data_IF_827803683816
#
_entry.id   IF_827803683816
#
_cell.length_a   1.000
_cell.length_b   1.000
_cell.length_c   1.000
_cell.angle_alpha   90.00
_cell.angle_beta   90.00
_cell.angle_gamma   90.00
#
_symmetry.space_group_name_H-M   'P 1'
#
loop_
_entity.id
_entity.type
_entity.pdbx_description
1 polymer ?
#
# COMPACT_ATOMS: atom_id res chain seq x y z
N UNK A 1 -21.94 0.65 3.39
CA UNK A 1 -20.81 1.18 3.49
C UNK A 1 -19.95 1.44 4.75
N UNK A 2 -18.82 1.21 4.46
CA UNK A 2 -17.97 0.88 5.97
C UNK A 2 -16.41 1.29 5.52
N UNK A 3 -16.52 2.51 5.51
CA UNK A 3 -15.54 3.68 5.40
C UNK A 3 -14.00 2.47 5.92
N UNK A 4 -12.95 3.16 5.09
CA UNK A 4 -12.65 3.29 3.61
C UNK A 4 -13.12 2.40 2.40
N UNK A 5 -14.43 1.67 2.84
CA UNK A 5 -14.36 0.71 1.82
C UNK A 5 -15.95 0.88 1.02
N UNK A 6 -15.98 0.90 -0.11
CA UNK A 6 -17.66 0.46 -0.56
C UNK A 6 -17.47 -0.65 -1.25
N UNK A 7 -19.03 -1.39 -0.62
CA UNK A 7 -19.31 -2.53 -0.98
C UNK A 7 -21.12 -2.53 -1.96
N UNK A 8 -20.34 -2.94 -3.18
CA UNK A 8 -21.33 -3.11 -4.15
C UNK A 8 -21.87 -4.75 -4.09
N UNK A 9 -23.17 -4.96 -4.46
CA UNK A 9 -24.01 -5.97 -4.16
C UNK A 9 -23.87 -6.47 -6.16
N UNK A 10 -23.81 -7.74 -6.48
CA UNK A 10 -23.64 -7.48 -8.24
C UNK A 10 -24.77 -8.81 -7.99
N UNK A 11 -24.82 -9.01 -9.07
CA UNK A 11 -26.10 -10.69 -9.17
C UNK A 11 -25.14 -11.86 -9.04
N UNK A 12 -23.53 -11.93 -9.35
CA UNK A 12 -22.96 -12.73 -9.07
C UNK A 12 -21.80 -12.84 -7.45
N UNK A 13 -22.13 -11.69 -6.65
CA UNK A 13 -21.48 -11.45 -5.86
C UNK A 13 -21.14 -10.30 -5.32
N UNK A 14 -20.04 -9.69 -5.05
CA UNK A 14 -19.63 -8.59 -3.97
C UNK A 14 -18.31 -8.25 -4.57
N UNK A 15 -18.29 -6.76 -4.94
CA UNK A 15 -17.50 -6.11 -5.20
C UNK A 15 -16.99 -5.12 -4.19
N UNK A 16 -16.04 -5.22 -3.53
CA UNK A 16 -14.99 -4.28 -2.70
C UNK A 16 -14.41 -3.26 -3.52
N UNK A 17 -14.60 -2.09 -3.06
CA UNK A 17 -13.94 -0.99 -3.43
C UNK A 17 -13.05 0.46 -2.87
N UNK A 18 -12.37 1.11 -2.96
CA UNK A 18 -12.15 1.89 -1.82
C UNK A 18 -13.17 3.44 -2.31
N UNK A 19 -13.26 4.46 -1.39
CA UNK A 19 -14.33 5.21 -2.11
C UNK A 19 -13.33 6.32 -3.25
N UNK A 20 -12.48 6.81 -2.40
CA UNK A 20 -11.51 8.24 -2.93
C UNK A 20 -9.97 8.02 -3.32
N UNK A 21 -9.67 7.76 -4.28
CA UNK A 21 -10.05 7.10 -5.72
C UNK A 21 -10.36 6.16 -5.61
N UNK A 22 -11.53 5.62 -6.58
CA UNK A 22 -12.53 4.45 -5.82
C UNK A 22 -11.66 3.26 -7.00
N UNK A 23 -10.63 2.70 -6.52
CA UNK A 23 -9.97 1.78 -6.23
C UNK A 23 -10.60 0.35 -6.38
N UNK A 24 -10.51 -0.81 -7.18
CA UNK A 24 -10.46 -2.11 -7.03
C UNK A 24 -9.98 -2.70 -6.27
N UNK A 25 -10.56 -3.22 -4.83
CA UNK A 25 -9.86 -4.18 -4.16
C UNK A 25 -9.99 -5.56 -4.23
N UNK A 26 -10.98 -5.57 -4.39
CA UNK A 26 -11.34 -7.75 -4.89
C UNK A 26 -12.77 -7.60 -5.21
N UNK A 27 -12.96 -9.15 -5.53
CA UNK A 27 -14.44 -9.69 -5.92
C UNK A 27 -14.57 -10.66 -4.86
N UNK A 28 -15.56 -10.61 -4.41
CA UNK A 28 -15.87 -12.01 -3.57
C UNK A 28 -17.50 -12.82 -4.06
N UNK A 29 -17.12 -13.93 -5.12
CA UNK A 29 -18.10 -14.65 -5.28
C UNK A 29 -19.21 -15.18 -4.30
N UNK A 30 -20.31 -14.72 -4.59
CA UNK A 30 -21.51 -15.29 -3.65
C UNK A 30 -22.84 -15.48 -4.56
N UNK A 31 -23.41 -16.39 -4.79
CA UNK A 31 -24.73 -16.96 -5.26
C UNK A 31 -25.26 -15.98 -5.21
N UNK A 32 -26.23 -15.79 -5.98
CA UNK A 32 -27.20 -14.80 -5.86
C UNK A 32 -27.66 -14.18 -4.55
N UNK A 33 -26.52 -12.97 -4.12
CA UNK A 33 -26.65 -12.15 -2.95
C UNK A 33 -27.98 -11.11 -3.08
N UNK A 34 -28.64 -11.15 -1.99
CA UNK A 34 -30.10 -10.20 -2.24
C UNK A 34 -30.03 -8.91 -1.37
N UNK A 35 -29.11 -9.60 0.10
CA UNK A 35 -29.47 -8.25 1.06
C UNK A 35 -27.69 -8.32 1.33
N UNK A 36 -27.37 -7.25 1.80
CA UNK A 36 -25.91 -6.43 2.69
C UNK A 36 -26.26 -5.98 3.54
N UNK A 37 -25.86 -6.21 4.71
CA UNK A 37 -26.32 -5.84 6.02
C UNK A 37 -25.00 -5.71 6.96
N UNK A 38 -24.62 -4.26 7.20
CA UNK A 38 -23.55 -4.03 8.01
C UNK A 38 -23.62 -4.01 9.25
N UNK A 39 -23.75 -4.80 9.82
CA UNK A 39 -23.31 -5.02 11.58
C UNK A 39 -23.03 -3.79 12.25
N UNK A 40 -21.13 -4.04 12.25
CA UNK A 40 -20.44 -3.22 12.68
C UNK A 40 -19.44 -2.67 11.78
N UNK A 41 -18.09 -1.90 12.21
CA UNK A 41 -17.14 -1.44 11.54
C UNK A 41 -16.22 -2.90 11.02
N UNK A 42 -15.99 -2.95 9.83
CA UNK A 42 -15.40 -4.07 9.54
C UNK A 42 -16.17 -5.90 9.90
N UNK A 43 -17.41 -5.82 9.55
CA UNK A 43 -18.26 -6.76 9.82
C UNK A 43 -19.40 -6.47 8.82
N UNK A 44 -19.85 -7.51 7.95
CA UNK A 44 -20.69 -7.23 7.16
C UNK A 44 -21.43 -8.61 7.02
N UNK A 45 -22.80 -8.57 6.72
CA UNK A 45 -23.72 -10.35 6.16
C UNK A 45 -24.00 -10.15 5.06
N UNK A 46 -23.84 -11.16 4.25
CA UNK A 46 -24.80 -11.38 3.42
C UNK A 46 -25.82 -12.42 3.20
N UNK A 47 -26.96 -12.31 2.49
CA UNK A 47 -27.89 -13.27 2.40
C UNK A 47 -28.37 -12.98 1.39
N UNK A 48 -28.78 -14.67 0.85
CA UNK A 48 -29.37 -15.32 -0.51
C UNK A 48 -30.93 -15.63 0.47
N UNK A 49 -31.34 -16.30 -0.45
CA UNK A 49 -32.38 -16.89 -0.19
C UNK A 49 -32.48 -18.46 1.05
N UNK A 50 -31.49 -19.18 0.73
CA UNK A 50 -30.79 -20.12 1.58
C UNK A 50 -29.68 -20.22 2.01
N UNK A 51 -28.85 -19.33 2.20
CA UNK A 51 -27.24 -18.78 2.73
C UNK A 51 -27.02 -17.33 3.09
N UNK A 52 -26.34 -17.54 3.89
CA UNK A 52 -26.14 -16.67 4.53
C UNK A 52 -24.13 -16.14 5.07
N UNK A 53 -24.20 -15.15 4.79
CA UNK A 53 -22.55 -15.19 4.81
C UNK A 53 -21.73 -14.14 6.05
N UNK A 54 -20.59 -14.36 6.47
CA UNK A 54 -19.99 -13.45 7.25
C UNK A 54 -18.43 -12.77 6.68
N UNK A 55 -18.61 -11.57 6.04
CA UNK A 55 -17.44 -10.85 5.73
C UNK A 55 -17.38 -10.12 6.60
N UNK A 56 -16.31 -10.47 7.38
CA UNK A 56 -15.30 -10.03 8.31
C UNK A 56 -13.85 -9.19 7.49
N UNK A 57 -13.68 -7.89 8.25
CA UNK A 57 -12.28 -7.11 7.66
C UNK A 57 -10.80 -7.69 8.12
N UNK A 58 -9.83 -8.05 7.40
CA UNK A 58 -8.66 -8.36 7.90
C UNK A 58 -8.38 -7.61 8.98
N UNK A 59 -7.46 -8.08 10.05
CA UNK A 59 -6.65 -6.66 10.59
C UNK A 59 -5.62 -6.16 9.54
N UNK A 60 -5.56 -4.81 9.77
CA UNK A 60 -4.81 -4.14 8.99
C UNK A 60 -3.34 -4.39 8.52
N UNK A 61 -2.69 -4.80 9.41
CA UNK A 61 -1.57 -5.34 9.24
C UNK A 61 -1.21 -6.13 8.18
N UNK A 62 -2.70 -7.50 8.56
CA UNK A 62 -2.33 -8.56 7.22
C UNK A 62 -2.76 -7.84 5.70
N UNK A 63 -3.86 -6.92 6.05
CA UNK A 63 -3.99 -6.47 4.73
C UNK A 63 -2.94 -5.56 4.33
N UNK A 64 -2.06 -4.91 4.73
CA UNK A 64 -1.00 -4.41 4.14
C UNK A 64 -0.30 -4.99 3.25
N UNK A 65 0.30 -6.28 4.04
CA UNK A 65 0.83 -7.57 3.65
C UNK A 65 0.32 -7.70 2.06
N UNK A 66 -1.02 -8.52 2.16
CA UNK A 66 -1.50 -8.58 0.69
C UNK A 66 -1.51 -7.25 0.00
N UNK A 67 -1.75 -5.99 0.06
CA UNK A 67 -1.90 -5.09 -0.95
C UNK A 67 0.45 -5.01 -1.21
N UNK A 68 1.23 -5.52 -0.72
CA UNK A 68 2.30 -4.96 -0.91
C UNK A 68 2.70 -6.63 -1.94
N UNK A 69 1.86 -7.72 -1.49
CA UNK A 69 2.51 -9.14 -2.20
C UNK A 69 1.75 -8.46 -3.66
N UNK A 70 0.49 -7.55 -3.74
CA UNK A 70 -0.21 -7.28 -4.99
C UNK A 70 0.44 -5.85 -5.79
N UNK A 71 1.26 -5.91 -5.27
CA UNK A 71 2.05 -3.93 -5.66
C UNK A 71 0.77 -2.70 -5.94
N UNK A 72 -0.21 -3.04 -4.88
CA UNK A 72 -1.34 -1.90 -4.58
C UNK A 72 -0.49 -0.93 -3.57
N UNK A 73 0.81 -0.01 -3.95
CA UNK A 73 1.30 0.65 -2.93
C UNK A 73 0.68 1.84 -2.34
N UNK A 74 -0.40 2.31 -3.69
CA UNK A 74 -0.76 3.68 -3.34
C UNK A 74 -2.17 3.65 -2.29
N UNK A 75 -2.65 2.26 -2.39
CA UNK A 75 -3.85 1.79 -1.75
C UNK A 75 -3.27 1.70 0.10
N UNK A 76 -2.25 0.77 -0.22
CA UNK A 76 -1.34 0.16 1.14
C UNK A 76 -0.82 1.72 1.57
N UNK A 77 -0.10 2.77 1.43
CA UNK A 77 -0.15 3.88 2.01
C UNK A 77 -1.50 4.61 2.64
N UNK A 78 -2.50 4.68 1.50
CA UNK A 78 -3.43 5.21 1.87
C UNK A 78 -4.65 4.51 3.25
N UNK A 79 -4.28 3.41 3.45
CA UNK A 79 -4.96 2.54 4.60
C UNK A 79 -3.68 2.50 5.83
N UNK A 80 -2.42 2.55 5.88
CA UNK A 80 -1.98 2.81 6.83
C UNK A 80 -2.15 4.66 7.34
N UNK A 81 -2.15 5.34 6.38
CA UNK A 81 -2.44 7.08 6.78
C UNK A 81 -3.67 7.40 7.24
N UNK A 82 -4.86 6.63 7.31
CA UNK A 82 -5.77 6.97 7.20
C UNK A 82 -5.67 5.80 8.75
N UNK A 83 -5.46 5.10 9.13
CA UNK A 83 -5.35 4.57 10.73
C UNK A 83 -5.08 5.56 11.41
N UNK A 84 -3.76 6.53 11.00
CA UNK A 84 -3.38 7.89 12.26
C UNK A 84 -4.20 8.33 12.15
N UNK A 85 -5.46 8.94 11.29
CA UNK A 85 -5.93 10.18 11.41
C UNK A 85 -7.38 9.73 12.49
N UNK A 86 -7.82 8.57 12.76
CA UNK A 86 -8.26 7.88 13.91
C UNK A 86 -7.92 8.05 15.40
N UNK A 87 -6.70 8.47 15.55
CA UNK A 87 -6.17 8.30 16.93
C UNK A 87 -6.45 10.05 17.01
N UNK A 88 -6.07 11.35 16.83
CA UNK A 88 -6.25 12.54 16.64
C UNK A 88 -7.98 12.90 17.15
N UNK A 89 -8.90 11.96 17.71
CA UNK A 89 -9.88 12.26 17.80
C UNK A 89 -10.85 11.13 19.35
N UNK A 90 -9.88 10.94 19.81
CA UNK A 90 -9.99 9.80 20.69
C UNK A 90 -10.07 9.54 22.01
N UNK A 91 -9.17 11.28 22.48
CA UNK A 91 -9.53 11.77 24.08
C UNK A 91 -10.57 12.59 24.43
N UNK A 92 -11.58 12.70 23.75
CA UNK A 92 -12.68 12.95 24.41
C UNK A 92 -13.63 12.46 25.23
N UNK A 93 -13.97 11.02 25.02
CA UNK A 93 -14.85 10.63 25.45
C UNK A 93 -14.98 8.88 25.62
N UNK A 94 -14.15 8.47 26.74
CA UNK A 94 -13.99 7.40 27.23
C UNK A 94 -14.17 7.44 28.67
N UNK A 95 -15.33 7.27 29.03
CA UNK A 95 -15.70 7.40 30.54
C UNK A 95 -17.55 6.68 30.74
N UNK A 96 -17.48 5.99 29.30
CA UNK A 96 -18.76 4.72 30.06
C UNK A 96 -18.52 3.58 29.16
N UNK A 97 -19.16 2.34 29.92
CA UNK A 97 -19.34 0.90 29.80
C UNK A 97 -18.46 0.14 28.70
N UNK A 98 -18.26 -0.84 29.68
CA UNK A 98 -17.87 -2.32 29.14
C UNK A 98 -18.23 -2.01 27.64
N UNK A 99 -17.53 -2.48 27.12
CA UNK A 99 -17.40 -3.25 25.65
C UNK A 99 -15.67 -3.85 25.19
N UNK A 100 -14.89 -4.36 25.87
CA UNK A 100 -13.48 -4.35 25.89
C UNK A 100 -13.67 -6.08 24.47
N UNK A 101 -13.71 -5.04 23.59
CA UNK A 101 -12.94 -6.10 22.32
C UNK A 101 -13.07 -5.63 21.43
N UNK A 102 -12.37 -4.23 21.35
CA UNK A 102 -11.60 -3.74 20.36
C UNK A 102 -10.09 -4.50 20.40
N UNK A 103 -9.76 -5.28 20.00
CA UNK A 103 -8.53 -4.97 19.29
C UNK A 103 -7.43 -4.13 19.06
N UNK A 104 -7.47 -3.37 19.60
CA UNK A 104 -6.82 -1.86 19.42
C UNK A 104 -4.70 -2.96 19.29
N UNK A 105 -4.57 -2.84 17.93
CA UNK A 105 -3.06 -2.93 17.85
C UNK A 105 -2.52 -1.66 18.43
N UNK A 106 -2.07 -2.09 19.53
CA UNK A 106 -1.13 -0.74 20.15
C UNK A 106 -0.11 -0.58 19.30
N UNK A 107 -0.31 -0.31 18.26
CA UNK A 107 0.95 0.26 17.45
C UNK A 107 1.16 1.46 17.44
N UNK A 108 2.30 2.04 18.02
CA UNK A 108 3.01 2.94 18.29
C UNK A 108 2.56 3.89 17.17
N UNK A 109 2.59 5.44 17.10
CA UNK A 109 3.09 6.59 15.89
C UNK A 109 4.59 5.84 15.12
N UNK A 110 4.90 5.54 15.89
CA UNK A 110 6.61 5.04 15.37
C UNK A 110 6.58 3.84 14.37
N UNK A 111 5.78 3.02 14.96
CA UNK A 111 5.70 1.92 14.11
C UNK A 111 5.15 1.87 12.70
N UNK A 112 4.13 3.18 13.15
CA UNK A 112 3.43 3.38 11.68
C UNK A 112 3.82 4.26 10.76
N UNK A 113 4.71 5.19 11.12
CA UNK A 113 5.98 6.22 10.47
C UNK A 113 6.79 5.29 9.43
N UNK A 114 7.17 4.20 10.59
CA UNK A 114 8.61 2.69 9.78
C UNK A 114 7.10 2.24 8.92
N UNK A 115 6.17 2.08 8.98
CA UNK A 115 5.23 1.00 8.00
C UNK A 115 5.22 2.14 6.74
N UNK A 116 4.74 3.42 7.06
CA UNK A 116 4.87 4.31 6.06
C UNK A 116 6.60 4.35 4.70
N UNK A 117 7.48 4.55 5.55
CA UNK A 117 8.17 5.08 5.11
C UNK A 117 9.00 3.54 4.46
N UNK A 118 8.85 2.35 4.57
CA UNK A 118 9.06 0.88 4.14
C UNK A 118 7.57 0.81 2.82
N UNK A 119 6.16 1.24 3.01
CA UNK A 119 6.00 1.12 1.75
C UNK A 119 6.32 2.17 0.70
N UNK A 120 6.47 3.09 1.33
CA UNK A 120 7.17 4.24 0.16
C UNK A 120 8.30 3.62 -0.57
N UNK A 121 9.79 3.48 0.56
CA UNK A 121 10.52 2.84 -0.07
C UNK A 121 10.28 1.63 -1.21
N UNK A 122 9.47 0.46 -0.86
CA UNK A 122 8.55 -0.11 -2.11
C UNK A 122 8.60 0.41 -3.12
N UNK A 123 7.45 1.43 -3.23
CA UNK A 123 6.74 1.56 -3.56
C UNK A 123 7.68 2.57 -5.33
N UNK A 124 8.77 3.07 -4.72
CA UNK A 124 9.98 4.03 -5.06
C UNK A 124 10.86 3.10 -5.77
N UNK A 125 11.18 1.62 -5.47
CA UNK A 125 11.67 0.39 -6.21
C UNK A 125 10.71 0.01 -7.27
N UNK A 126 9.76 -0.43 -7.03
CA UNK A 126 8.69 -0.71 -8.37
C UNK A 126 8.22 0.14 -9.23
N UNK A 127 8.81 1.43 -9.24
CA UNK A 127 8.59 2.43 -10.36
C UNK A 127 9.86 2.39 -11.04
N UNK A 128 10.92 1.94 -10.35
CA UNK A 128 12.31 2.01 -10.86
C UNK A 128 12.14 0.78 -11.64
N UNK A 129 11.72 -0.35 -11.05
CA UNK A 129 12.02 -1.79 -11.98
C UNK A 129 10.68 -1.54 -12.95
N UNK A 130 9.83 -0.93 -12.39
CA UNK A 130 8.92 -0.63 -13.65
C UNK A 130 9.64 0.51 -15.49
N UNK A 131 10.46 0.77 -15.07
CA UNK A 131 11.21 1.89 -16.04
C UNK A 131 10.31 3.19 -16.04
N UNK A 132 9.72 3.51 -14.76
CA UNK A 132 9.21 5.06 -14.81
C UNK A 132 10.17 5.27 -13.75
N UNK A 133 11.62 5.75 -14.20
CA UNK A 133 12.44 6.43 -13.58
C UNK A 133 12.18 8.21 -12.93
N UNK A 134 11.82 8.83 -13.90
CA UNK A 134 11.48 10.38 -13.30
C UNK A 134 9.98 10.25 -12.02
N UNK A 135 9.39 8.98 -11.91
CA UNK A 135 8.06 8.80 -11.39
C UNK A 135 9.13 8.41 -9.29
N UNK A 136 10.02 7.43 -9.81
CA UNK A 136 10.45 6.89 -9.25
C UNK A 136 11.44 7.84 -8.74
N UNK A 137 12.10 8.79 -9.43
CA UNK A 137 13.34 9.71 -8.85
C UNK A 137 12.75 10.84 -8.05
N UNK A 138 11.55 11.27 -8.19
CA UNK A 138 10.52 11.66 -7.40
C UNK A 138 9.94 11.13 -5.82
N UNK A 139 9.54 10.06 -5.58
CA UNK A 139 9.68 9.13 -4.94
C UNK A 139 11.14 9.25 -4.02
N UNK A 140 12.12 9.28 -4.39
CA UNK A 140 13.05 8.61 -3.50
C UNK A 140 13.66 10.62 -2.89
N UNK A 141 13.17 11.81 -3.58
CA UNK A 141 13.56 13.19 -3.11
C UNK A 141 12.24 13.09 -2.00
N UNK A 142 11.38 12.58 -2.31
CA UNK A 142 10.34 12.89 -1.02
C UNK A 142 10.66 11.85 0.36
N UNK A 143 10.98 11.09 0.04
CA UNK A 143 11.96 10.06 0.97
C UNK A 143 13.14 10.45 1.65
N UNK A 144 14.00 11.65 0.62
CA UNK A 144 15.31 11.57 1.48
C UNK A 144 16.17 11.12 1.48
N UNK A 145 16.30 10.36 0.28
CA UNK A 145 17.05 9.12 -0.33
C UNK A 145 18.60 9.51 -0.19
N UNK A 146 19.55 8.73 0.47
CA UNK A 146 20.77 9.43 -0.17
C UNK A 146 20.99 9.27 -1.74
N UNK A 147 21.43 10.48 -2.14
CA UNK A 147 22.13 10.23 -3.59
C UNK A 147 23.14 8.74 -4.00
N UNK A 148 23.87 8.40 -3.12
CA UNK A 148 24.48 7.13 -3.32
C UNK A 148 23.79 6.13 -3.18
N UNK A 149 22.56 5.60 -2.76
CA UNK A 149 21.82 4.45 -2.56
C UNK A 149 20.86 4.20 -3.90
N UNK A 150 20.76 5.59 -4.62
CA UNK A 150 20.44 5.77 -6.18
C UNK A 150 20.98 5.90 -7.18
N UNK A 151 22.52 5.96 -6.86
CA UNK A 151 23.19 5.79 -8.07
C UNK A 151 23.48 4.20 -8.18
N UNK A 152 23.42 3.45 -6.91
CA UNK A 152 23.43 2.07 -6.90
C UNK A 152 22.86 1.23 -7.67
N UNK A 153 21.33 1.82 -7.88
CA UNK A 153 20.70 0.88 -8.29
C UNK A 153 21.07 0.42 -9.92
N UNK A 154 22.50 2.11 -10.95
CA UNK A 154 22.55 1.62 -12.25
C UNK A 154 23.93 0.92 -12.28
N UNK A 155 24.13 -0.21 -12.97
CA UNK A 155 24.92 -0.70 -12.70
C UNK A 155 25.95 -0.60 -13.64
N UNK A 156 26.18 0.23 -14.55
CA UNK A 156 27.43 0.95 -15.34
C UNK A 156 27.87 1.90 -14.64
N UNK A 157 27.31 2.73 -13.55
CA UNK A 157 28.19 3.68 -12.76
C UNK A 157 28.57 3.36 -11.81
N UNK A 158 29.13 2.20 -11.41
CA UNK A 158 29.71 1.69 -10.34
C UNK A 158 30.89 0.72 -10.93
N UNK A 159 32.19 0.59 -10.75
CA UNK A 159 32.83 -0.27 -11.22
C UNK A 159 32.57 -1.73 -10.48
N UNK A 160 32.34 -2.81 -11.03
CA UNK A 160 31.79 -4.12 -10.80
C UNK A 160 32.92 -4.75 -9.76
N UNK A 161 33.48 -4.45 -9.25
CA UNK A 161 34.88 -4.97 -8.48
C UNK A 161 34.08 -4.81 -6.90
N UNK A 162 33.26 -3.71 -6.96
CA UNK A 162 32.67 -3.23 -5.69
C UNK A 162 31.24 -3.64 -5.37
N UNK A 163 30.30 -4.85 -6.57
CA UNK A 163 28.97 -5.09 -6.59
C UNK A 163 29.54 -6.62 -5.72
N UNK A 164 28.75 -7.00 -4.96
CA UNK A 164 28.81 -8.06 -4.10
C UNK A 164 27.46 -9.44 -5.53
N UNK A 165 28.28 -10.14 -5.95
CA UNK A 165 27.61 -11.45 -6.40
C UNK A 165 25.78 -11.52 -6.13
N UNK A 166 25.69 -11.05 -5.43
CA UNK A 166 24.10 -11.07 -4.95
C UNK A 166 23.52 -10.33 -5.53
N UNK A 167 24.17 -8.99 -5.35
CA UNK A 167 23.76 -7.83 -6.13
C UNK A 167 23.49 -7.55 -7.42
N UNK A 168 24.20 -8.47 -8.20
CA UNK A 168 24.38 -8.29 -9.59
C UNK A 168 22.77 -9.35 -10.42
N UNK A 169 22.64 -9.88 -9.35
CA UNK A 169 21.15 -11.18 -9.77
C UNK A 169 20.13 -10.43 -9.74
N UNK A 170 19.94 -9.27 -8.54
CA UNK A 170 18.47 -8.75 -8.28
C UNK A 170 18.36 -7.77 -8.56
N UNK A 171 19.33 -6.59 -9.64
CA UNK A 171 19.10 -5.27 -10.80
C UNK A 171 18.45 -5.95 -11.05
N UNK A 172 17.65 -4.64 -12.16
CA UNK A 172 16.90 -4.89 -13.63
C UNK A 172 17.97 -4.72 -14.49
N UNK A 173 17.96 -5.73 -15.65
CA UNK A 173 19.06 -5.65 -16.78
C UNK A 173 18.30 -4.37 -17.48
N UNK A 174 18.62 -3.13 -17.42
CA UNK A 174 18.19 -2.05 -18.37
C UNK A 174 18.51 -2.35 -19.74
N UNK A 175 18.09 -1.90 -21.01
CA UNK A 175 18.50 -1.90 -21.99
C UNK A 175 19.19 -0.52 -22.41
N UNK A 176 20.18 -0.10 -23.48
CA UNK A 176 20.53 1.07 -23.81
C UNK A 176 19.73 2.30 -24.04
N UNK A 177 18.40 2.08 -24.34
CA UNK A 177 17.69 2.85 -24.15
C UNK A 177 17.06 3.67 -22.68
N UNK A 178 16.67 2.47 -21.95
CA UNK A 178 16.27 2.58 -20.69
C UNK A 178 17.28 2.85 -19.49
N UNK A 179 18.72 2.52 -19.55
CA UNK A 179 19.52 3.69 -19.37
C UNK A 179 19.61 4.64 -20.02
N UNK A 180 19.49 5.06 -21.17
CA UNK A 180 19.53 6.79 -21.25
C UNK A 180 18.68 7.03 -20.61
N UNK A 181 17.13 6.86 -20.62
CA UNK A 181 15.98 7.69 -19.68
C UNK A 181 16.34 7.46 -18.57
N UNK A 182 16.87 6.69 -17.88
CA UNK A 182 17.28 6.40 -16.35
C UNK A 182 18.15 7.55 -15.57
N UNK A 183 19.06 7.52 -16.94
CA UNK A 183 20.31 8.23 -16.71
C UNK A 183 19.65 10.16 -16.55
N UNK A 184 19.11 10.04 -17.35
CA UNK A 184 18.06 11.77 -17.62
C UNK A 184 17.91 12.26 -16.51
N UNK A 185 16.80 11.01 -15.56
CA UNK A 185 16.35 10.97 -14.41
C UNK A 185 17.02 11.25 -13.22
N UNK A 186 17.72 10.42 -13.41
CA UNK A 186 18.89 10.85 -12.55
C UNK A 186 19.85 12.23 -12.16
N UNK A 187 20.16 12.80 -13.46
CA UNK A 187 20.92 13.73 -13.46
C UNK A 187 19.65 14.93 -12.98
N UNK A 188 18.56 14.75 -13.61
CA UNK A 188 17.60 15.75 -13.00
C UNK A 188 17.01 15.16 -10.98
N UNK A 189 17.57 14.31 -10.83
CA UNK A 189 17.40 13.74 -9.11
C UNK A 189 18.72 14.72 -8.46
N UNK A 190 19.96 14.27 -9.10
CA UNK A 190 20.94 15.16 -8.75
C UNK A 190 21.38 16.66 -8.59
N UNK A 191 20.39 16.96 -9.67
CA UNK A 191 20.21 18.63 -9.38
C UNK A 191 19.30 19.58 -8.59
N UNK A 192 18.25 18.30 -8.29
CA UNK A 192 17.11 18.94 -7.34
C UNK A 192 17.65 18.73 -5.91
N UNK A 193 18.73 17.27 -5.58
CA UNK A 193 18.95 17.13 -4.13
C UNK A 193 20.46 17.82 -4.12
N UNK A 194 21.01 18.47 -5.14
CA UNK A 194 22.04 19.47 -4.86
C UNK A 194 21.50 21.16 -4.01
#
# INVERSE_FOLDING_TARGET
YDEPYLLALLSEGIEVRTIEPNLFIQSVVVPRPRMVFRAKRGLVYLASTAQVWCLQSLPLSRQIHVLLDQKQFQLALKLTVSDHRNLSCLEAHAMTSVDCFQNISDESDEEKDKNVFQIQTLFAFDLFYNKQFHESMREFIKLGTDPYDVIRLFPDLIPQESRSSQDQERLPKLQDRELENGLLALIEFLTEVS
#
